data_IF_813051872029
#
_entry.id   IF_813051872029
#
_cell.length_a   1.000
_cell.length_b   1.000
_cell.length_c   1.000
_cell.angle_alpha   90.00
_cell.angle_beta   90.00
_cell.angle_gamma   90.00
#
_symmetry.space_group_name_H-M   'P 1'
#
loop_
_entity.id
_entity.type
_entity.pdbx_description
1 polymer ?
#
# COMPACT_ATOMS: atom_id res chain seq x y z
N UNK A 1 -19.22 7.51 18.18
CA UNK A 1 -19.65 6.97 16.86
C UNK A 1 -18.37 5.83 16.80
N UNK A 2 -18.63 4.90 17.20
CA UNK A 2 -17.71 3.14 16.92
C UNK A 2 -17.43 3.28 15.86
N UNK A 3 -16.21 3.25 15.03
CA UNK A 3 -15.55 2.92 14.41
C UNK A 3 -15.70 1.68 13.83
N UNK A 4 -16.15 1.61 12.67
CA UNK A 4 -16.21 0.48 12.02
C UNK A 4 -15.21 -0.05 11.45
N UNK A 5 -14.25 -1.21 12.45
CA UNK A 5 -13.13 -1.74 12.30
C UNK A 5 -13.59 -2.44 11.08
N UNK A 6 -13.19 -2.82 9.54
CA UNK A 6 -12.76 -3.69 8.28
C UNK A 6 -11.94 -4.52 9.00
N UNK A 7 -11.96 -5.53 9.71
CA UNK A 7 -10.99 -6.70 10.13
C UNK A 7 -10.07 -7.26 8.95
N UNK A 8 -11.15 -7.03 7.45
CA UNK A 8 -9.99 -7.76 6.24
C UNK A 8 -9.21 -6.54 5.73
N UNK A 9 -9.40 -5.08 5.98
CA UNK A 9 -8.65 -3.88 5.66
C UNK A 9 -6.74 -4.32 4.96
N UNK A 10 -6.29 -4.64 6.33
CA UNK A 10 -5.16 -4.95 6.41
C UNK A 10 -4.51 -5.91 5.05
N UNK A 11 -5.91 -6.96 5.60
CA UNK A 11 -5.40 -8.65 4.27
C UNK A 11 -5.77 -7.73 2.53
N UNK A 12 -6.80 -7.24 2.39
CA UNK A 12 -7.06 -6.62 1.30
C UNK A 12 -6.06 -5.40 0.58
N UNK A 13 -5.88 -4.52 1.37
CA UNK A 13 -4.98 -2.98 0.55
C UNK A 13 -3.86 -3.17 1.67
N UNK A 14 -2.92 -3.71 0.93
CA UNK A 14 -1.56 -3.45 1.20
C UNK A 14 -0.87 -2.55 1.64
N UNK A 15 -1.72 -0.67 1.23
CA UNK A 15 -1.51 0.71 1.25
C UNK A 15 -2.49 1.01 2.44
N UNK A 16 -2.73 0.38 3.62
CA UNK A 16 -3.63 0.85 4.44
C UNK A 16 -2.94 1.83 5.15
N UNK A 17 -2.08 1.76 5.33
CA UNK A 17 -1.19 2.58 6.36
C UNK A 17 -1.17 4.04 5.99
N UNK A 18 -0.51 4.07 4.61
CA UNK A 18 -0.33 5.29 3.33
C UNK A 18 -1.87 5.70 3.58
N UNK A 19 -2.88 4.85 3.09
CA UNK A 19 -4.26 5.47 2.63
C UNK A 19 -5.26 6.18 3.99
N UNK A 20 -4.75 5.43 5.64
CA UNK A 20 -5.01 6.08 6.35
C UNK A 20 -4.47 7.22 6.72
N UNK A 21 -3.08 7.89 6.39
CA UNK A 21 -2.19 8.64 6.42
C UNK A 21 -2.83 10.26 5.87
N UNK A 22 -3.19 9.73 4.49
CA UNK A 22 -3.64 10.49 2.82
C UNK A 22 -4.96 11.36 3.72
N UNK A 23 -6.22 10.50 4.27
CA UNK A 23 -7.36 10.47 5.36
C UNK A 23 -7.11 11.51 6.09
N UNK A 24 -6.11 11.15 7.08
CA UNK A 24 -5.55 12.15 8.82
C UNK A 24 -5.34 13.73 8.13
N UNK A 25 -4.51 13.63 6.99
CA UNK A 25 -3.97 14.67 6.31
C UNK A 25 -5.28 15.49 5.95
N UNK A 26 -6.14 15.02 5.46
CA UNK A 26 -7.13 15.58 4.81
C UNK A 26 -8.33 16.41 5.81
N UNK A 27 -8.51 15.05 7.06
CA UNK A 27 -9.19 15.06 8.07
C UNK A 27 -8.75 16.47 8.99
N UNK A 28 -7.30 16.41 8.95
CA UNK A 28 -6.86 17.98 9.78
C UNK A 28 -6.92 19.33 8.78
N UNK A 29 -6.71 18.90 7.72
CA UNK A 29 -6.72 20.50 6.84
C UNK A 29 -7.96 21.15 6.12
N UNK A 30 -9.16 20.37 6.71
CA UNK A 30 -10.66 20.90 6.13
C UNK A 30 -10.86 20.40 4.60
N UNK A 31 -10.03 18.90 4.80
CA UNK A 31 -10.16 18.51 3.24
C UNK A 31 -9.61 19.58 2.28
N UNK A 32 -8.38 20.14 2.22
CA UNK A 32 -7.35 20.81 1.54
C UNK A 32 -6.45 19.74 0.66
N UNK A 33 -6.80 19.41 -0.27
CA UNK A 33 -6.15 18.48 -0.77
C UNK A 33 -4.45 18.78 -1.60
N UNK A 34 -4.46 20.01 -1.65
CA UNK A 34 -3.11 20.65 -1.89
C UNK A 34 -2.63 20.60 -0.38
N UNK A 35 -2.63 20.45 0.63
CA UNK A 35 -1.42 19.97 2.03
C UNK A 35 -1.26 18.85 2.37
N UNK A 36 -1.64 17.87 1.44
CA UNK A 36 -1.68 17.15 1.47
C UNK A 36 -1.22 15.39 0.58
N UNK A 37 -0.68 16.74 -0.61
CA UNK A 37 0.23 15.79 -1.86
C UNK A 37 1.31 14.71 -1.33
N UNK A 38 2.28 14.90 -0.36
CA UNK A 38 3.30 14.14 -0.15
C UNK A 38 2.35 12.41 0.41
N UNK A 39 1.31 12.80 1.16
CA UNK A 39 0.47 11.75 1.82
C UNK A 39 -0.05 10.78 0.72
N UNK A 40 -0.59 11.35 -0.43
CA UNK A 40 -1.51 10.90 -1.70
C UNK A 40 -0.04 9.73 -2.61
N UNK A 41 1.24 10.82 -3.01
CA UNK A 41 2.13 10.50 -3.42
C UNK A 41 2.57 9.28 -3.09
N UNK A 42 3.39 8.86 -1.67
CA UNK A 42 2.99 7.67 -0.48
C UNK A 42 2.09 6.69 -0.80
N UNK A 43 1.41 7.06 -0.93
CA UNK A 43 -0.32 5.73 -1.44
C UNK A 43 -0.18 5.55 -2.88
N UNK A 44 0.19 6.35 -3.56
CA UNK A 44 0.74 6.32 -5.55
C UNK A 44 1.27 5.51 -5.79
N UNK A 45 2.59 5.90 -4.74
CA UNK A 45 3.71 4.72 -4.92
C UNK A 45 3.78 3.54 -4.60
N UNK A 46 2.84 3.61 -3.26
CA UNK A 46 2.77 2.64 -2.70
C UNK A 46 1.80 1.07 -3.95
N UNK A 47 0.69 1.64 -4.20
CA UNK A 47 -0.23 1.19 -5.07
C UNK A 47 0.62 0.69 -6.35
N UNK A 48 1.03 1.54 -7.17
CA UNK A 48 2.34 1.26 -8.18
C UNK A 48 3.29 0.17 -7.79
N UNK A 49 4.00 0.39 -6.70
CA UNK A 49 5.01 -1.06 -6.12
C UNK A 49 3.88 -2.37 -6.20
N UNK A 50 2.52 -2.51 -5.38
CA UNK A 50 1.63 -3.22 -4.76
C UNK A 50 0.86 -3.86 -6.13
N UNK A 51 0.79 -3.39 -7.03
CA UNK A 51 0.48 -3.54 -8.97
C UNK A 51 1.57 -4.18 -9.50
N UNK A 52 2.73 -3.79 -9.01
CA UNK A 52 3.88 -4.46 -10.25
C UNK A 52 4.36 -6.19 -9.57
N UNK A 53 3.56 -5.90 -8.07
CA UNK A 53 4.10 -7.10 -7.12
C UNK A 53 2.70 -8.42 -7.79
N UNK A 54 1.97 -7.80 -7.59
CA UNK A 54 0.36 -8.46 -7.87
C UNK A 54 0.77 -8.85 -9.42
N UNK A 55 0.75 -8.30 -10.47
CA UNK A 55 1.55 -8.52 -11.76
C UNK A 55 2.76 -9.88 -11.82
N UNK A 56 3.58 -9.49 -11.31
CA UNK A 56 4.62 -10.35 -11.79
C UNK A 56 4.05 -12.21 -11.24
N UNK A 57 3.69 -11.90 -10.04
CA UNK A 57 2.47 -13.47 -9.17
C UNK A 57 1.45 -13.77 -10.12
N UNK A 58 0.89 -12.80 -10.78
CA UNK A 58 -0.25 -13.14 -11.59
C UNK A 58 0.41 -13.90 -13.27
N UNK A 59 1.58 -13.79 -13.63
CA UNK A 59 2.67 -14.18 -14.75
C UNK A 59 3.03 -15.06 -14.13
N UNK A 60 3.36 -15.43 -13.01
CA UNK A 60 4.17 -16.66 -12.41
C UNK A 60 2.90 -17.89 -11.98
N UNK A 61 1.39 -17.31 -11.79
CA UNK A 61 0.32 -18.38 -11.78
C UNK A 61 0.60 -18.83 -10.03
N UNK A 62 1.68 -17.58 -9.65
CA UNK A 62 1.45 -17.74 -7.55
C UNK A 62 0.42 -17.20 -6.66
N UNK A 63 -0.83 -17.84 -6.83
CA UNK A 63 -1.90 -17.50 -5.95
C UNK A 63 -1.58 -17.84 -4.48
N UNK A 64 -2.11 -16.60 -3.65
CA UNK A 64 -3.03 -15.62 -4.37
C UNK A 64 -2.30 -14.71 -4.63
N UNK A 65 -2.30 -14.04 -5.75
CA UNK A 65 -2.02 -13.13 -6.76
C UNK A 65 -1.64 -11.46 -5.75
N UNK A 66 -2.15 -11.57 -4.72
CA UNK A 66 -1.72 -10.43 -3.75
C UNK A 66 -1.29 -10.97 -2.32
N UNK A 67 0.08 -11.17 -2.07
CA UNK A 67 0.73 -11.57 -1.12
C UNK A 67 -0.05 -11.34 0.43
N UNK A 68 -0.21 -12.62 1.18
CA UNK A 68 0.07 -12.90 2.86
C UNK A 68 0.37 -11.74 3.52
N UNK A 69 0.17 -11.30 4.76
CA UNK A 69 0.64 -10.08 5.40
C UNK A 69 1.61 -10.37 5.33
N UNK A 70 2.36 -11.50 6.16
CA UNK A 70 3.25 -12.16 6.72
C UNK A 70 4.54 -12.08 5.68
N UNK A 71 4.09 -12.36 4.31
CA UNK A 71 5.00 -12.22 3.30
C UNK A 71 5.37 -10.89 2.50
N UNK A 72 4.73 -9.63 3.23
CA UNK A 72 4.93 -8.25 2.55
C UNK A 72 6.09 -7.61 2.78
N UNK A 73 6.45 -8.11 4.02
CA UNK A 73 7.95 -7.30 4.53
C UNK A 73 8.94 -7.95 3.22
N UNK A 74 9.04 -9.14 3.82
CA UNK A 74 10.19 -9.77 2.90
C UNK A 74 9.89 -9.83 1.50
N UNK A 75 8.79 -9.34 0.86
CA UNK A 75 8.81 -9.34 -0.90
C UNK A 75 9.31 -7.57 -0.84
N UNK A 76 9.02 -6.42 0.03
CA UNK A 76 9.39 -5.31 -0.09
C UNK A 76 10.75 -5.16 -0.23
N UNK A 77 11.82 -5.89 0.82
CA UNK A 77 12.89 -5.73 0.65
C UNK A 77 13.70 -6.57 0.21
N UNK A 78 13.47 -7.73 -0.97
CA UNK A 78 13.54 -7.99 -1.91
C UNK A 78 13.82 -7.31 -2.92
N UNK A 79 12.64 -6.58 -3.41
CA UNK A 79 12.23 -5.56 -4.12
C UNK A 79 13.68 -4.57 -3.99
N UNK A 80 13.51 -3.99 -2.57
CA UNK A 80 14.52 -2.80 -2.86
C UNK A 80 15.99 -3.30 -2.83
N UNK A 81 16.03 -4.89 -2.35
CA UNK A 81 17.58 -5.21 -2.70
C UNK A 81 17.27 -5.25 -4.39
N UNK A 82 16.74 -5.98 -4.78
CA UNK A 82 17.13 -5.67 -6.47
C UNK A 82 17.11 -4.39 -7.91
N UNK A 83 16.52 -3.58 -6.68
CA UNK A 83 16.59 -2.15 -6.96
C UNK A 83 18.15 -1.36 -6.82
N UNK A 84 18.40 -1.63 -5.83
CA UNK A 84 19.68 -1.28 -5.33
C UNK A 84 21.38 -1.47 -5.97
N UNK A 85 21.14 -3.11 -6.78
CA UNK A 85 22.24 -4.03 -7.48
C UNK A 85 21.99 -3.63 -9.16
N UNK A 86 21.02 -2.06 -9.05
CA UNK A 86 21.11 -1.96 -10.58
C UNK A 86 21.64 -0.66 -11.14
#
# INVERSE_FOLDING_TARGET
MTKQVNKDAERLNPCLKEQEQSYACLSKNNYDQSKCEKFFDNYNICKKFWGKVYTDRKTKGLYPYMPHIEDREKIKQQYFDNVKNH
#
